data_IF_732013507229
#
_entry.id   IF_732013507229
#
_cell.length_a   1.000
_cell.length_b   1.000
_cell.length_c   1.000
_cell.angle_alpha   90.00
_cell.angle_beta   90.00
_cell.angle_gamma   90.00
#
_symmetry.space_group_name_H-M   'P 1'
#
loop_
_entity.id
_entity.type
_entity.pdbx_description
1 polymer ?
#
# COMPACT_ATOMS: atom_id res chain seq x y z
N UNK A 1 -14.16 5.47 -10.36
CA UNK A 1 -14.40 4.39 -9.05
C UNK A 1 -13.91 3.12 -9.23
N UNK A 2 -13.90 2.60 -8.33
CA UNK A 2 -14.14 1.12 -8.64
C UNK A 2 -14.84 0.28 -9.10
N UNK A 3 -16.80 0.98 -9.24
CA UNK A 3 -17.92 1.07 -10.17
C UNK A 3 -17.16 1.06 -11.81
N UNK A 4 -16.30 2.33 -11.77
CA UNK A 4 -15.90 2.73 -13.02
C UNK A 4 -15.10 1.48 -13.83
N UNK A 5 -14.61 0.62 -13.22
CA UNK A 5 -13.28 -0.20 -13.40
C UNK A 5 -14.01 -1.58 -13.05
N UNK A 6 -15.17 -1.93 -13.07
CA UNK A 6 -15.48 -2.82 -12.53
C UNK A 6 -15.57 -3.40 -11.69
N UNK A 7 -15.14 -3.07 -10.25
CA UNK A 7 -13.71 -3.75 -9.24
C UNK A 7 -14.96 -3.60 -7.78
N UNK A 8 -16.17 -3.43 -7.92
CA UNK A 8 -17.28 -3.19 -7.01
C UNK A 8 -16.98 -4.22 -6.12
N UNK A 9 -17.19 -4.22 -4.91
CA UNK A 9 -17.89 -5.56 -3.58
C UNK A 9 -18.78 -5.99 -3.72
N UNK A 10 -19.82 -4.33 -3.70
CA UNK A 10 -21.73 -4.50 -3.99
C UNK A 10 -22.16 -3.58 -4.06
N UNK A 11 -23.51 -3.69 -4.47
CA UNK A 11 -24.22 -2.28 -4.70
C UNK A 11 -24.15 -1.52 -3.71
N UNK A 12 -23.31 -0.02 -3.89
CA UNK A 12 -23.51 0.89 -3.15
C UNK A 12 -22.11 1.23 -2.49
N UNK A 13 -20.96 0.12 -3.09
CA UNK A 13 -19.34 0.78 -3.33
C UNK A 13 -18.80 1.72 -3.72
N UNK A 14 -19.34 3.07 -3.21
CA UNK A 14 -18.86 4.41 -3.49
C UNK A 14 -16.98 4.76 -3.23
N UNK A 15 -16.48 3.65 -2.87
CA UNK A 15 -14.81 3.78 -2.83
C UNK A 15 -14.85 3.70 -3.87
N UNK A 16 -13.77 4.69 -4.32
CA UNK A 16 -12.30 4.79 -5.45
C UNK A 16 -11.18 3.93 -5.71
N UNK A 17 -10.66 3.18 -6.47
CA UNK A 17 -9.70 2.93 -6.33
C UNK A 17 -8.31 3.72 -5.75
N UNK A 18 -8.32 4.95 -5.81
CA UNK A 18 -7.60 5.68 -4.72
C UNK A 18 -7.53 5.63 -3.21
N UNK A 19 -8.93 5.07 -3.17
CA UNK A 19 -8.35 4.59 -1.68
C UNK A 19 -8.15 3.78 -1.07
N UNK A 20 -7.91 2.52 -1.89
CA UNK A 20 -7.65 1.72 -2.00
C UNK A 20 -6.10 1.57 -2.13
N UNK A 21 -5.32 2.08 -2.95
CA UNK A 21 -3.97 2.94 -3.43
C UNK A 21 -3.48 3.19 -2.12
N UNK A 22 -4.40 4.41 -1.23
CA UNK A 22 -3.87 5.11 -0.15
C UNK A 22 -3.81 4.36 1.07
N UNK A 23 -4.66 3.11 1.32
CA UNK A 23 -4.77 2.05 2.26
C UNK A 23 -2.97 1.68 1.75
N UNK A 24 -2.80 1.06 1.11
CA UNK A 24 -1.27 0.39 0.72
C UNK A 24 -0.35 0.92 1.24
N UNK A 25 -0.80 2.22 0.69
CA UNK A 25 0.86 3.49 1.16
C UNK A 25 0.84 3.52 2.82
N UNK A 26 -0.66 3.69 3.27
CA UNK A 26 -0.20 3.92 4.98
C UNK A 26 0.35 2.61 5.53
N UNK A 27 0.03 1.17 5.20
CA UNK A 27 0.19 -0.01 5.80
C UNK A 27 1.63 -0.09 5.35
N UNK A 28 2.65 0.18 4.60
CA UNK A 28 3.67 -0.43 4.07
C UNK A 28 4.61 -0.50 5.48
N UNK A 29 5.48 -1.33 5.25
CA UNK A 29 6.82 -1.13 6.08
C UNK A 29 7.65 -0.69 5.50
N UNK A 30 7.38 -1.06 4.03
CA UNK A 30 8.58 -0.51 2.95
C UNK A 30 7.84 -0.29 1.49
N UNK A 31 8.47 1.10 1.35
CA UNK A 31 8.05 1.55 0.06
C UNK A 31 9.06 1.61 -0.86
N UNK A 32 8.77 1.03 -1.99
CA UNK A 32 9.39 0.91 -3.20
C UNK A 32 9.26 2.55 -4.23
N UNK A 33 10.28 3.20 -4.15
CA UNK A 33 10.42 4.61 -5.18
C UNK A 33 10.58 3.75 -6.72
N UNK A 34 10.27 3.19 -7.71
CA UNK A 34 10.89 2.87 -8.39
C UNK A 34 10.86 4.34 -9.58
N UNK A 35 11.57 3.71 -10.61
CA UNK A 35 11.71 4.93 -11.82
C UNK A 35 12.25 6.04 -11.50
N UNK A 36 13.25 6.18 -10.78
CA UNK A 36 14.32 6.89 -10.09
C UNK A 36 14.94 7.82 -11.12
N UNK A 37 15.67 6.89 -12.28
CA UNK A 37 16.45 7.28 -13.90
C UNK A 37 15.67 8.06 -14.67
N UNK A 38 13.85 8.22 -14.19
CA UNK A 38 13.03 8.95 -15.27
C UNK A 38 12.83 10.01 -14.79
N UNK A 39 13.19 10.87 -13.51
CA UNK A 39 12.75 11.62 -12.93
C UNK A 39 14.02 12.49 -12.20
N UNK A 40 14.13 13.59 -12.37
CA UNK A 40 14.63 14.70 -11.48
C UNK A 40 14.83 14.28 -10.22
N UNK A 41 15.85 15.07 -9.37
CA UNK A 41 15.80 15.01 -7.75
C UNK A 41 14.95 15.82 -6.95
N UNK A 42 14.35 16.83 -7.68
CA UNK A 42 13.52 17.66 -7.12
C UNK A 42 12.01 17.17 -7.40
N UNK A 43 11.65 16.31 -8.49
CA UNK A 43 10.30 15.69 -8.42
C UNK A 43 10.70 13.98 -7.80
N UNK A 44 11.47 13.88 -7.05
CA UNK A 44 11.72 12.50 -5.98
C UNK A 44 12.01 13.35 -4.97
N UNK A 45 12.10 14.14 -4.85
CA UNK A 45 11.86 15.29 -3.57
C UNK A 45 10.48 15.01 -3.17
N UNK A 46 9.68 15.48 -4.44
CA UNK A 46 8.22 15.90 -3.75
C UNK A 46 7.65 14.70 -3.48
N UNK A 47 8.06 13.57 -4.31
CA UNK A 47 7.18 11.84 -3.74
C UNK A 47 8.01 11.97 -3.28
N UNK A 48 9.02 11.53 -2.40
CA UNK A 48 9.47 11.41 -1.08
C UNK A 48 8.54 12.39 0.28
N UNK A 49 8.26 13.80 -0.05
CA UNK A 49 8.03 14.42 0.54
C UNK A 49 6.30 13.69 1.05
N UNK A 50 5.53 13.81 -0.20
CA UNK A 50 4.71 12.98 -0.67
C UNK A 50 4.34 11.96 0.81
N UNK A 51 4.92 10.70 0.61
CA UNK A 51 5.40 9.14 1.21
C UNK A 51 5.42 9.51 2.16
N UNK A 52 6.44 10.40 2.69
CA UNK A 52 6.76 10.67 4.33
C UNK A 52 5.52 11.57 5.26
N UNK A 53 4.53 12.11 4.02
CA UNK A 53 3.16 12.92 5.30
C UNK A 53 2.13 11.63 5.22
N UNK A 54 2.15 10.38 3.98
CA UNK A 54 1.22 9.63 3.95
C UNK A 54 1.54 8.52 5.09
N UNK A 55 2.64 7.81 5.03
CA UNK A 55 3.40 7.12 5.96
C UNK A 55 4.78 7.24 6.66
N UNK A 56 4.80 8.06 7.98
CA UNK A 56 5.97 8.45 8.27
C UNK A 56 7.00 7.58 8.82
N UNK A 57 6.33 5.86 8.95
CA UNK A 57 6.67 4.67 9.82
C UNK A 57 7.62 4.27 8.79
N UNK A 58 7.34 4.13 6.91
CA UNK A 58 7.85 3.21 6.23
C UNK A 58 9.36 4.04 5.95
N UNK A 59 10.18 2.49 5.36
CA UNK A 59 11.42 3.29 4.81
C UNK A 59 11.10 3.02 3.58
N UNK A 60 11.73 4.22 3.01
CA UNK A 60 11.62 4.49 1.14
C UNK A 60 12.88 4.50 0.85
N UNK A 61 12.67 3.36 0.00
CA UNK A 61 13.34 2.81 -1.18
C UNK A 61 13.68 3.33 -2.41
N UNK A 62 14.87 4.18 -3.11
CA UNK A 62 14.94 4.38 -4.29
C UNK A 62 15.30 3.02 -5.10
N UNK A 63 14.76 3.58 -6.20
CA UNK A 63 15.07 1.82 -7.46
C UNK A 63 15.11 2.71 -8.67
N UNK A 64 15.90 1.95 -9.56
CA UNK A 64 16.00 1.52 -10.66
C UNK A 64 15.45 0.02 -11.35
N UNK A 65 14.09 -0.08 -12.29
CA UNK A 65 13.90 -1.28 -12.67
C UNK A 65 13.43 -2.50 -11.78
N UNK A 66 13.14 -1.67 -10.91
CA UNK A 66 12.70 -2.68 -9.14
C UNK A 66 14.18 -3.15 -8.76
N UNK A 67 15.45 -2.99 -8.95
CA UNK A 67 16.57 -3.78 -8.77
C UNK A 67 16.90 -3.19 -6.99
N UNK A 68 16.97 -4.50 -6.20
CA UNK A 68 17.44 -4.24 -4.85
C UNK A 68 17.69 -5.52 -4.10
N UNK A 69 18.77 -5.66 -3.13
CA UNK A 69 18.50 -6.79 -2.74
C UNK A 69 17.62 -7.49 -2.15
N UNK A 70 17.17 -8.55 -2.39
CA UNK A 70 16.11 -9.68 -1.64
C UNK A 70 16.55 -9.35 -0.47
N UNK A 71 17.15 -9.27 0.47
CA UNK A 71 17.03 -8.97 2.51
C UNK A 71 16.79 -7.91 2.70
N UNK A 72 16.69 -6.46 1.70
CA UNK A 72 15.74 -5.26 1.42
C UNK A 72 14.53 -5.69 1.90
N UNK A 73 13.47 -7.02 1.47
CA UNK A 73 12.06 -6.96 1.07
C UNK A 73 12.41 -8.54 2.36
N UNK A 74 12.75 -9.43 2.29
CA UNK A 74 13.06 -10.84 2.92
C UNK A 74 13.61 -10.40 4.17
N UNK A 75 13.12 -11.11 5.40
CA UNK A 75 13.61 -11.47 6.72
C UNK A 75 13.57 -10.02 7.33
N UNK A 76 13.19 -9.44 7.04
CA UNK A 76 13.16 -7.81 7.70
C UNK A 76 13.00 -7.72 9.13
N UNK A 77 11.92 -8.52 9.62
CA UNK A 77 11.24 -8.72 10.64
C UNK A 77 10.58 -7.19 11.45
N UNK A 78 10.04 -6.65 10.12
CA UNK A 78 9.48 -5.49 10.47
C UNK A 78 7.97 -5.17 10.99
N UNK A 79 7.26 -6.73 10.95
CA UNK A 79 6.03 -6.72 11.23
C UNK A 79 6.21 -6.95 12.75
N UNK A 80 5.05 -6.06 13.29
CA UNK A 80 4.66 -5.86 14.49
C UNK A 80 3.48 -6.48 14.35
N UNK A 81 3.19 -7.60 15.15
CA UNK A 81 1.31 -7.63 15.93
C UNK A 81 0.61 -6.50 16.64
N UNK A 82 1.40 -6.07 17.69
CA UNK A 82 1.62 -4.77 18.80
C UNK A 82 0.92 -3.57 17.29
N UNK A 83 2.35 -3.30 16.91
CA UNK A 83 1.63 -1.90 16.00
C UNK A 83 0.04 -2.02 14.86
N UNK A 84 -0.11 -3.32 14.24
CA UNK A 84 -1.15 -3.61 13.64
C UNK A 84 -2.09 -3.74 14.25
N UNK A 85 -2.06 -4.07 15.60
CA UNK A 85 -3.46 -3.91 16.73
C UNK A 85 -4.13 -2.37 17.03
N UNK A 86 -3.17 -1.37 16.71
CA UNK A 86 -3.24 0.05 17.22
C UNK A 86 -3.56 0.68 16.00
N UNK A 87 -3.85 -0.01 14.61
CA UNK A 87 -4.27 0.59 13.60
C UNK A 87 -6.15 0.60 13.27
N UNK A 88 -6.67 1.53 13.54
CA UNK A 88 -8.36 1.54 13.32
C UNK A 88 -8.90 0.39 12.43
N UNK A 89 -7.91 0.57 10.99
CA UNK A 89 -8.73 -1.10 10.21
C UNK A 89 -8.20 -2.16 10.60
N UNK A 90 -7.40 -2.85 11.31
CA UNK A 90 -6.75 -3.81 12.26
C UNK A 90 -8.11 -4.07 13.06
N UNK A 91 -8.43 -3.09 13.87
CA UNK A 91 -9.33 -3.13 14.71
C UNK A 91 -10.62 -3.52 14.43
N UNK A 92 -10.91 -3.04 13.17
CA UNK A 92 -12.42 -3.30 12.55
C UNK A 92 -12.09 -4.86 11.96
N UNK A 93 -10.66 -5.18 11.41
CA UNK A 93 -10.26 -6.33 10.95
C UNK A 93 -10.63 -7.30 11.73
N UNK A 94 -10.23 -7.32 12.70
CA UNK A 94 -9.32 -8.52 13.97
C UNK A 94 -11.04 -8.68 15.26
N UNK A 95 -12.19 -7.85 14.32
CA UNK A 95 -13.62 -7.75 14.64
C UNK A 95 -14.75 -8.49 14.13
N UNK A 96 -14.31 -8.39 13.06
CA UNK A 96 -14.77 -9.20 11.84
C UNK A 96 -14.38 -10.34 11.23
N UNK A 97 -14.48 -11.01 12.02
CA UNK A 97 -14.27 -12.74 11.62
C UNK A 97 -14.11 -13.59 10.51
N UNK A 98 -14.82 -12.47 9.74
CA UNK A 98 -14.60 -13.02 7.86
C UNK A 98 -14.10 -12.16 7.46
N UNK A 99 -12.26 -12.18 6.91
CA UNK A 99 -11.91 -11.59 5.66
C UNK A 99 -12.15 -11.96 4.71
N UNK A 100 -12.56 -11.24 4.09
CA UNK A 100 -12.84 -11.30 2.38
C UNK A 100 -11.51 -11.19 1.83
N UNK A 101 -11.20 -11.72 1.43
CA UNK A 101 -9.19 -11.53 0.57
C UNK A 101 -9.44 -10.45 -0.70
N UNK A 102 -8.71 -9.48 -1.09
CA UNK A 102 -9.01 -8.09 -1.54
C UNK A 102 -9.35 -8.57 -2.93
N UNK A 103 -8.90 -10.46 -3.65
CA UNK A 103 -8.81 -10.98 -5.25
C UNK A 103 -10.69 -11.00 -4.67
N UNK A 104 -11.27 -11.15 -4.06
CA UNK A 104 -13.03 -11.18 -3.46
C UNK A 104 -13.35 -10.22 -3.13
N UNK A 105 -12.65 -9.23 -2.00
CA UNK A 105 -13.43 -7.84 -2.16
C UNK A 105 -13.22 -7.22 -3.28
N UNK A 106 -12.21 -7.11 -3.70
CA UNK A 106 -12.18 -5.87 -4.64
C UNK A 106 -12.12 -6.26 -6.69
N UNK A 107 -12.01 -7.84 -6.68
CA UNK A 107 -12.20 -8.25 -7.62
C UNK A 107 -10.75 -8.36 -8.70
N UNK A 108 -9.78 -8.12 -7.64
CA UNK A 108 -8.24 -8.12 -8.10
C UNK A 108 -7.74 -9.30 -9.04
N UNK A 109 -7.46 -9.58 -10.18
CA UNK A 109 -7.02 -11.33 -10.32
C UNK A 109 -6.46 -10.53 -11.47
N UNK A 110 -4.51 -11.50 -11.44
CA UNK A 110 -3.65 -11.81 -11.90
C UNK A 110 -4.22 -12.08 -13.74
N UNK A 111 -3.58 -11.20 -14.98
CA UNK A 111 -3.94 -11.21 -15.69
C UNK A 111 -2.96 -12.41 -16.47
#
# INVERSE_FOLDING_TARGET
TLVDRGWQVGEGDTRTVSHLLCDQLEFADVLLVNKCDLVTEKQLGEVNAFLRKVNSTAEVVRTEHSVLPPAALLGTARFSMRKAEQHPHWLVEAREHEHTPETIEYGISSF
#
